data_IF_680966941754
#
_entry.id   IF_680966941754
#
_cell.length_a   1.000
_cell.length_b   1.000
_cell.length_c   1.000
_cell.angle_alpha   90.00
_cell.angle_beta   90.00
_cell.angle_gamma   90.00
#
_symmetry.space_group_name_H-M   'P 1'
#
loop_
_entity.id
_entity.type
_entity.pdbx_description
1 polymer ?
#
# COMPACT_ATOMS: atom_id res chain seq x y z
N UNK A 1 -28.11 -9.93 19.85
CA UNK A 1 -26.57 -10.14 19.14
C UNK A 1 -26.62 -10.94 17.96
N UNK A 2 -25.52 -11.03 16.99
CA UNK A 2 -25.09 -11.43 16.04
C UNK A 2 -24.76 -12.99 16.40
N UNK A 3 -24.83 -13.91 15.67
CA UNK A 3 -24.68 -14.89 16.24
C UNK A 3 -23.00 -15.47 16.10
N UNK A 4 -22.43 -15.21 17.21
CA UNK A 4 -20.96 -15.79 16.73
C UNK A 4 -20.76 -16.88 16.30
N UNK A 5 -20.30 -16.99 14.99
CA UNK A 5 -19.75 -18.08 14.12
C UNK A 5 -18.73 -19.28 14.60
N UNK A 6 -18.74 -19.81 15.91
CA UNK A 6 -17.79 -20.40 16.29
C UNK A 6 -16.97 -21.42 15.88
N UNK A 7 -17.47 -21.76 14.71
CA UNK A 7 -16.96 -22.94 13.94
C UNK A 7 -16.04 -22.54 12.75
N UNK A 8 -16.47 -21.29 13.00
CA UNK A 8 -15.78 -20.41 11.41
C UNK A 8 -14.55 -20.66 11.12
N UNK A 9 -13.43 -20.78 12.29
CA UNK A 9 -11.66 -20.46 11.95
C UNK A 9 -11.92 -22.21 12.10
N UNK A 10 -12.30 -23.64 12.41
CA UNK A 10 -12.12 -24.52 12.90
C UNK A 10 -12.49 -25.31 11.02
N UNK A 11 -13.19 -24.86 10.53
CA UNK A 11 -13.58 -24.94 9.33
C UNK A 11 -12.83 -24.37 8.29
N UNK A 12 -12.09 -22.93 8.87
CA UNK A 12 -10.94 -22.85 7.50
C UNK A 12 -9.65 -23.38 7.74
N UNK A 13 -9.15 -24.14 8.93
CA UNK A 13 -8.14 -24.34 9.19
C UNK A 13 -7.97 -26.00 8.47
N UNK A 14 -9.17 -26.88 8.19
CA UNK A 14 -9.62 -27.73 6.96
C UNK A 14 -9.98 -27.76 6.04
N UNK A 15 -10.06 -26.35 5.87
CA UNK A 15 -9.99 -26.37 4.06
C UNK A 15 -9.31 -26.61 3.49
N UNK A 16 -9.30 -26.80 1.76
CA UNK A 16 -8.30 -26.53 0.78
C UNK A 16 -7.72 -25.02 0.90
N UNK A 17 -8.40 -23.84 1.48
CA UNK A 17 -7.59 -23.28 1.40
C UNK A 17 -6.37 -22.80 2.34
N UNK A 18 -6.55 -23.41 3.65
CA UNK A 18 -5.84 -23.03 4.51
C UNK A 18 -4.30 -23.99 3.95
N UNK A 19 -4.40 -25.44 3.24
CA UNK A 19 -3.83 -26.12 2.58
C UNK A 19 -2.79 -25.29 1.59
N UNK A 20 -3.63 -24.64 0.79
CA UNK A 20 -3.07 -24.09 -0.03
C UNK A 20 -2.01 -22.86 0.41
N UNK A 21 -2.51 -21.77 1.61
CA UNK A 21 -1.81 -20.90 1.84
C UNK A 21 -0.19 -21.67 2.58
N UNK A 22 -1.10 -22.82 3.34
CA UNK A 22 0.33 -23.21 4.39
C UNK A 22 1.48 -23.44 3.11
N UNK A 23 1.24 -23.89 1.72
CA UNK A 23 2.12 -24.55 0.84
C UNK A 23 2.77 -23.41 0.32
N UNK A 24 1.78 -22.39 0.02
CA UNK A 24 2.81 -21.17 -0.05
C UNK A 24 3.69 -20.12 0.95
N UNK A 25 3.40 -20.49 1.95
CA UNK A 25 3.73 -19.19 3.03
C UNK A 25 4.95 -19.33 3.20
N UNK A 26 5.95 -20.03 2.50
CA UNK A 26 7.29 -19.43 2.53
C UNK A 26 8.08 -18.84 1.43
N UNK A 27 7.07 -18.25 0.64
CA UNK A 27 7.61 -17.78 -1.05
C UNK A 27 7.78 -16.30 -0.94
N UNK A 28 6.96 -15.71 -0.33
CA UNK A 28 7.48 -14.25 0.03
C UNK A 28 8.33 -13.75 0.92
N UNK A 29 8.62 -14.47 2.20
CA UNK A 29 9.97 -14.48 2.84
C UNK A 29 10.91 -15.21 2.75
N UNK A 30 10.96 -15.53 1.40
CA UNK A 30 12.33 -16.17 0.95
C UNK A 30 12.52 -15.13 -0.08
N UNK A 31 11.64 -14.42 -0.60
CA UNK A 31 12.49 -13.14 -1.92
C UNK A 31 12.23 -11.83 -1.05
N UNK A 32 12.39 -11.86 -0.08
CA UNK A 32 12.44 -11.03 0.98
C UNK A 32 13.64 -10.73 1.48
N UNK A 33 13.95 -12.16 2.14
CA UNK A 33 15.07 -12.27 3.01
C UNK A 33 16.11 -12.46 2.44
N UNK A 34 16.20 -12.99 0.88
CA UNK A 34 17.02 -13.21 0.18
C UNK A 34 17.50 -13.00 -0.92
N UNK A 35 16.47 -11.96 -1.62
CA UNK A 35 16.53 -11.22 -2.90
C UNK A 35 15.95 -12.00 -4.01
N UNK A 36 15.99 -10.91 -5.36
CA UNK A 36 15.07 -12.16 -6.44
C UNK A 36 15.22 -12.81 -6.93
N UNK A 37 16.59 -13.57 -7.11
CA UNK A 37 17.23 -14.12 -7.59
C UNK A 37 17.82 -15.34 -7.09
N UNK A 38 18.44 -15.22 -5.68
CA UNK A 38 18.83 -16.36 -4.53
C UNK A 38 16.89 -16.88 -4.05
N UNK A 39 16.37 -15.72 -3.73
CA UNK A 39 15.20 -16.02 -3.06
C UNK A 39 14.20 -16.71 -3.77
N UNK A 40 14.41 -16.15 -5.07
CA UNK A 40 13.33 -17.05 -6.48
C UNK A 40 13.97 -18.28 -6.89
N UNK A 41 15.26 -18.93 -6.69
CA UNK A 41 15.82 -20.11 -6.71
C UNK A 41 15.32 -21.20 -5.19
N UNK A 42 15.46 -20.71 -4.22
CA UNK A 42 14.70 -21.38 -2.92
C UNK A 42 13.76 -21.75 -2.96
N UNK A 43 12.85 -20.57 -4.03
CA UNK A 43 11.15 -20.62 -3.86
C UNK A 43 10.59 -22.08 -4.89
N UNK A 44 11.82 -22.05 -6.13
CA UNK A 44 11.48 -22.74 -7.19
C UNK A 44 11.93 -24.39 -6.29
N UNK A 45 12.78 -24.06 -5.44
CA UNK A 45 13.07 -25.36 -4.45
C UNK A 45 12.13 -25.94 -4.04
N UNK A 46 11.78 -25.26 -2.98
CA UNK A 46 10.21 -25.29 -1.98
C UNK A 46 9.32 -25.52 -2.81
N UNK A 47 8.57 -24.80 -4.02
CA UNK A 47 7.32 -24.81 -4.34
C UNK A 47 7.18 -26.71 -5.55
N UNK A 48 8.73 -26.52 -6.82
CA UNK A 48 8.72 -26.97 -7.72
C UNK A 48 9.29 -28.23 -7.41
N UNK A 49 10.09 -28.29 -6.25
CA UNK A 49 10.53 -29.91 -5.62
C UNK A 49 9.99 -30.36 -4.43
N UNK A 50 10.28 -29.70 -3.56
CA UNK A 50 9.07 -30.23 -2.09
C UNK A 50 7.86 -30.11 -2.12
N UNK A 51 7.39 -29.21 -3.02
CA UNK A 51 6.03 -28.98 -3.31
C UNK A 51 5.28 -28.63 -1.51
N UNK A 52 6.36 -27.46 -1.09
CA UNK A 52 5.78 -26.80 0.03
C UNK A 52 5.88 -27.03 1.58
N UNK A 53 6.67 -28.47 1.35
CA UNK A 53 6.93 -29.01 2.58
C UNK A 53 8.35 -28.95 3.55
N UNK A 54 8.66 -27.85 2.88
CA UNK A 54 9.87 -27.26 3.78
C UNK A 54 9.63 -27.40 5.45
N UNK A 55 10.22 -28.24 6.25
CA UNK A 55 10.53 -28.20 7.48
C UNK A 55 10.32 -26.77 8.29
N UNK A 56 10.20 -25.75 7.90
CA UNK A 56 10.50 -24.35 8.69
C UNK A 56 9.13 -23.75 8.06
N UNK A 57 9.02 -23.18 8.64
CA UNK A 57 8.16 -21.50 8.21
C UNK A 57 8.96 -20.08 8.75
N UNK A 58 8.86 -19.22 7.51
CA UNK A 58 9.75 -18.65 7.71
C UNK A 58 8.86 -17.16 7.79
N UNK A 59 9.19 -16.14 8.06
CA UNK A 59 8.03 -14.54 8.33
C UNK A 59 8.98 -13.38 8.62
N UNK A 60 8.04 -12.78 7.95
CA UNK A 60 8.43 -11.29 7.80
C UNK A 60 8.45 -10.42 9.09
N UNK A 61 9.05 -10.42 10.11
CA UNK A 61 8.89 -9.78 11.22
C UNK A 61 8.51 -8.19 11.34
N UNK A 62 9.45 -7.10 9.93
CA UNK A 62 9.51 -6.00 10.04
C UNK A 62 8.09 -5.69 9.66
N UNK A 63 7.34 -4.64 9.90
CA UNK A 63 5.98 -4.04 9.74
C UNK A 63 6.18 -3.48 8.24
N UNK A 64 5.48 -3.69 6.89
CA UNK A 64 6.21 -2.65 5.98
C UNK A 64 6.46 -0.62 6.50
N UNK A 65 5.27 -0.14 7.11
CA UNK A 65 5.75 1.11 7.34
C UNK A 65 6.91 2.00 7.91
N UNK A 66 7.53 0.28 8.64
CA UNK A 66 8.78 0.49 9.28
C UNK A 66 10.30 0.60 8.31
N UNK A 67 10.11 -0.06 6.59
CA UNK A 67 10.94 -0.56 6.22
C UNK A 67 11.81 0.24 5.57
N UNK A 68 10.78 1.89 6.06
CA UNK A 68 11.76 3.08 4.64
C UNK A 68 12.91 3.27 5.51
N UNK A 69 13.99 4.11 4.40
CA UNK A 69 15.18 4.31 5.00
C UNK A 69 15.43 5.95 4.99
N UNK A 70 15.64 6.65 5.12
CA UNK A 70 16.04 7.91 5.10
C UNK A 70 16.61 8.44 3.67
N UNK A 71 15.86 9.77 3.42
CA UNK A 71 16.15 9.66 1.48
C UNK A 71 17.37 10.43 1.54
N UNK A 72 17.94 10.85 2.67
CA UNK A 72 19.48 10.92 2.64
C UNK A 72 20.48 9.64 2.37
N UNK A 73 19.75 8.81 2.55
CA UNK A 73 20.35 7.52 2.76
C UNK A 73 20.16 6.71 1.10
N UNK A 74 19.18 7.48 0.56
CA UNK A 74 18.69 6.44 -0.40
C UNK A 74 19.21 7.11 -2.21
N UNK A 75 19.42 6.81 -3.05
CA UNK A 75 19.70 7.16 -4.71
C UNK A 75 18.74 7.61 -5.34
N UNK A 76 18.42 8.94 -5.54
CA UNK A 76 16.92 9.38 -6.02
C UNK A 76 16.60 8.88 -7.34
N UNK A 77 15.57 8.53 -7.39
CA UNK A 77 15.28 7.30 -8.77
C UNK A 77 15.01 8.56 -9.74
N UNK A 78 15.06 8.25 -11.19
CA UNK A 78 14.54 9.37 -11.92
C UNK A 78 14.00 8.85 -12.96
N UNK A 79 12.54 8.67 -13.18
CA UNK A 79 11.45 8.49 -13.95
C UNK A 79 11.81 9.27 -14.96
N UNK A 80 11.83 8.27 -16.32
CA UNK A 80 11.35 9.01 -17.42
C UNK A 80 10.24 9.52 -17.47
N UNK A 81 9.78 10.86 -17.84
CA UNK A 81 8.16 11.70 -18.27
C UNK A 81 7.52 10.43 -19.50
N UNK A 82 6.58 10.57 -18.39
CA UNK A 82 5.18 9.46 -19.59
C UNK A 82 5.00 10.11 -21.52
N UNK A 83 5.15 9.19 -21.94
CA UNK A 83 4.87 9.23 -23.36
C UNK A 83 4.00 9.30 -24.18
N UNK A 84 2.59 8.58 -22.96
CA UNK A 84 1.25 9.03 -23.39
C UNK A 84 1.13 8.03 -24.86
N UNK A 85 1.35 7.08 -24.94
CA UNK A 85 1.72 5.78 -25.74
C UNK A 85 1.12 4.17 -24.85
N UNK A 86 2.45 4.28 -23.97
CA UNK A 86 2.46 2.90 -23.17
C UNK A 86 2.76 3.90 -21.63
N UNK A 87 3.09 4.64 -21.18
CA UNK A 87 3.36 5.21 -20.29
C UNK A 87 2.60 6.61 -19.66
N UNK A 88 2.04 6.74 -18.59
CA UNK A 88 0.79 8.22 -18.54
C UNK A 88 1.04 8.85 -17.75
N UNK A 89 1.13 9.95 -17.31
CA UNK A 89 0.40 10.49 -16.04
C UNK A 89 -0.30 10.13 -14.86
N UNK A 90 -0.04 10.13 -13.49
CA UNK A 90 -1.01 9.98 -12.91
C UNK A 90 -2.40 10.47 -12.87
N UNK A 91 -2.75 11.37 -13.38
CA UNK A 91 -4.23 12.01 -13.45
C UNK A 91 -4.96 11.69 -14.17
N UNK A 92 -4.63 11.49 -15.47
CA UNK A 92 -4.88 10.61 -16.22
C UNK A 92 -5.62 9.20 -16.30
N UNK A 93 -4.53 8.48 -15.40
CA UNK A 93 -4.75 7.19 -15.04
C UNK A 93 -5.90 7.46 -14.02
N UNK A 94 -5.67 8.05 -12.82
CA UNK A 94 -7.00 8.43 -12.08
C UNK A 94 -8.49 8.75 -12.43
N UNK A 95 -8.23 9.70 -13.71
CA UNK A 95 -9.57 9.72 -14.60
C UNK A 95 -10.50 8.64 -15.19
N UNK A 96 -8.87 7.39 -15.59
CA UNK A 96 -9.50 6.42 -16.23
C UNK A 96 -10.34 5.40 -14.99
N UNK A 97 -9.91 5.75 -13.96
CA UNK A 97 -10.59 4.52 -12.32
C UNK A 97 -12.06 5.20 -12.78
N UNK A 98 -12.35 6.10 -12.70
CA UNK A 98 -13.95 7.01 -12.94
C UNK A 98 -13.87 7.37 -11.38
N UNK A 99 -13.35 7.27 -10.45
CA UNK A 99 -12.99 7.44 -9.36
C UNK A 99 -13.69 9.39 -9.14
N UNK A 100 -14.50 9.14 -7.88
CA UNK A 100 -15.13 10.16 -7.64
C UNK A 100 -15.24 10.55 -6.18
N UNK A 101 -15.99 11.17 -5.53
CA UNK A 101 -16.45 11.66 -4.51
C UNK A 101 -17.07 12.97 -3.92
N UNK A 102 -18.36 12.84 -3.67
CA UNK A 102 -19.05 14.50 -3.06
C UNK A 102 -18.09 15.29 -2.92
N UNK A 103 -18.20 16.48 -3.35
CA UNK A 103 -16.51 17.51 -2.63
C UNK A 103 -17.09 17.82 -1.34
N UNK A 104 -18.29 17.90 -0.54
CA UNK A 104 -18.32 18.63 0.73
C UNK A 104 -18.50 17.33 1.93
N UNK A 105 -17.86 16.29 1.06
CA UNK A 105 -18.30 15.46 2.23
C UNK A 105 -16.77 15.58 3.46
N UNK A 106 -16.79 15.00 4.86
CA UNK A 106 -15.37 15.21 5.22
C UNK A 106 -14.60 14.43 4.58
N UNK A 107 -13.03 14.65 4.59
CA UNK A 107 -12.13 13.90 4.10
C UNK A 107 -11.92 12.50 4.97
N UNK A 108 -12.07 11.04 4.29
CA UNK A 108 -11.88 10.63 4.94
C UNK A 108 -10.63 9.52 5.42
N UNK A 109 -9.43 10.65 4.73
CA UNK A 109 -7.98 9.97 5.06
C UNK A 109 -7.74 11.18 6.60
N UNK A 110 -7.84 10.47 7.80
CA UNK A 110 -7.54 11.43 8.57
C UNK A 110 -6.26 11.41 9.26
N UNK A 111 -5.80 12.47 9.63
CA UNK A 111 -4.58 12.55 10.03
C UNK A 111 -4.64 12.41 11.60
N UNK A 112 -3.46 11.73 12.48
CA UNK A 112 -4.12 11.71 13.34
C UNK A 112 -3.20 12.96 14.36
N UNK A 113 -2.04 13.65 13.78
CA UNK A 113 -0.80 14.98 14.13
C UNK A 113 -0.96 14.94 12.91
N UNK A 114 -1.94 16.51 12.47
CA UNK A 114 -1.46 16.90 11.16
C UNK A 114 -0.09 17.32 11.23
N UNK A 115 0.66 18.04 11.63
CA UNK A 115 2.12 18.59 11.85
C UNK A 115 3.16 17.34 11.54
N UNK A 116 2.88 16.23 11.40
CA UNK A 116 4.23 14.91 11.01
C UNK A 116 4.15 15.32 9.45
N UNK A 117 3.45 15.63 8.81
CA UNK A 117 3.67 15.50 7.28
C UNK A 117 4.84 16.56 6.82
N UNK A 118 4.64 17.50 7.63
CA UNK A 118 5.93 18.58 7.09
C UNK A 118 6.94 18.84 8.31
N UNK A 119 6.56 18.02 9.35
CA UNK A 119 8.04 18.27 10.23
C UNK A 119 8.84 17.06 10.83
N UNK A 120 8.43 16.30 9.78
CA UNK A 120 8.70 14.40 10.02
C UNK A 120 8.87 13.92 8.78
N UNK A 121 7.73 13.82 8.40
CA UNK A 121 7.95 12.43 6.93
C UNK A 121 8.64 13.67 5.84
N UNK A 122 8.89 14.63 5.32
CA UNK A 122 9.41 15.81 4.18
C UNK A 122 10.76 15.79 4.69
N UNK A 123 10.97 15.79 5.85
CA UNK A 123 12.92 16.24 6.18
C UNK A 123 13.01 14.89 6.24
N UNK A 124 12.48 13.92 6.81
CA UNK A 124 13.54 12.81 6.85
C UNK A 124 13.63 11.79 5.59
N UNK A 125 12.25 11.54 5.16
CA UNK A 125 11.97 10.46 3.90
C UNK A 125 11.32 11.40 2.52
N UNK A 126 11.16 12.84 2.67
CA UNK A 126 11.19 13.54 1.38
C UNK A 126 9.50 13.18 0.93
N UNK A 127 8.81 13.25 2.19
CA UNK A 127 7.01 12.78 2.10
C UNK A 127 6.53 11.73 1.07
N UNK A 128 6.89 10.58 1.47
CA UNK A 128 6.69 9.39 0.78
C UNK A 128 5.13 9.49 -0.18
N UNK A 129 4.38 9.76 1.02
CA UNK A 129 3.02 9.74 0.79
C UNK A 129 2.71 10.33 -0.81
N UNK A 130 3.71 11.45 -1.05
CA UNK A 130 3.88 11.75 -2.63
C UNK A 130 3.54 10.80 -4.04
N UNK A 131 4.73 9.47 -3.68
CA UNK A 131 5.17 8.48 -4.68
C UNK A 131 4.59 7.58 -4.07
N UNK A 132 3.76 6.57 -3.18
CA UNK A 132 2.95 5.36 -2.27
C UNK A 132 1.89 5.87 -3.25
N UNK A 133 1.11 7.02 -2.75
CA UNK A 133 -0.16 7.01 -3.61
C UNK A 133 -0.09 7.29 -4.89
N UNK A 134 -0.98 6.20 -5.22
CA UNK A 134 -1.47 5.17 -7.07
C UNK A 134 -2.42 6.85 -7.39
N UNK A 135 -2.81 7.94 -6.54
CA UNK A 135 -3.99 8.52 -7.12
C UNK A 135 -3.43 9.92 -6.61
N UNK A 136 -2.21 10.31 -6.16
CA UNK A 136 -2.15 11.67 -6.25
C UNK A 136 -2.91 12.72 -5.21
N UNK A 137 -3.02 11.70 -3.97
CA UNK A 137 -3.72 12.45 -3.30
C UNK A 137 -3.63 13.23 -2.40
N UNK A 138 -2.03 13.03 -2.19
CA UNK A 138 -1.35 13.88 -0.77
C UNK A 138 -0.26 14.49 -2.20
N UNK A 139 -0.17 16.11 -1.61
CA UNK A 139 1.05 16.80 -2.17
C UNK A 139 1.72 18.11 -1.25
N UNK A 140 2.55 18.44 -1.55
CA UNK A 140 3.06 19.27 -0.50
C UNK A 140 2.95 20.38 -1.98
N UNK A 141 2.38 21.70 -1.08
CA UNK A 141 2.07 22.69 -1.84
C UNK A 141 2.58 23.61 -1.36
N UNK A 142 3.11 24.88 -2.24
CA UNK A 142 3.18 26.15 -1.28
C UNK A 142 2.17 27.30 -1.37
N UNK A 143 1.48 27.84 -0.34
CA UNK A 143 0.79 28.78 -0.24
C UNK A 143 2.13 30.32 0.09
N UNK A 144 1.61 31.18 -0.49
CA UNK A 144 2.08 32.30 0.68
C UNK A 144 3.41 32.43 1.26
N UNK A 145 4.36 31.34 0.37
CA UNK A 145 5.98 31.25 0.64
C UNK A 145 6.12 30.00 2.08
N UNK A 146 5.09 29.47 2.02
CA UNK A 146 4.73 28.38 2.96
C UNK A 146 4.36 26.99 2.60
N UNK A 147 5.29 26.42 2.87
CA UNK A 147 4.28 24.95 2.77
C UNK A 147 3.77 24.33 3.48
N UNK A 148 2.50 23.73 2.57
CA UNK A 148 1.54 23.10 2.94
C UNK A 148 1.26 21.49 2.84
N UNK A 149 0.78 20.90 3.58
CA UNK A 149 0.20 18.99 2.59
C UNK A 149 -0.88 19.18 2.67
N UNK A 150 -1.67 19.10 1.40
CA UNK A 150 -2.89 19.04 0.87
C UNK A 150 -3.41 17.58 0.80
N UNK A 151 -4.38 17.41 0.93
CA UNK A 151 -5.42 16.13 0.83
C UNK A 151 -6.37 16.33 -0.13
N UNK A 152 -5.93 15.84 -1.84
CA UNK A 152 -7.13 15.85 -3.09
C UNK A 152 -7.95 14.37 -2.45
N UNK A 153 -8.97 14.23 -1.21
CA UNK A 153 -9.27 13.61 -0.78
C UNK A 153 -10.47 12.77 -2.21
N UNK A 154 -10.76 13.21 -2.94
CA UNK A 154 -11.57 12.98 -4.22
C UNK A 154 -11.17 11.90 -5.17
N UNK A 155 -9.76 12.22 -5.10
CA UNK A 155 -9.33 11.47 -5.91
C UNK A 155 -8.27 9.67 -5.65
N UNK A 156 -8.92 10.05 -4.31
CA UNK A 156 -8.75 8.12 -3.89
C UNK A 156 -9.52 7.44 -4.00
N UNK A 157 -8.62 6.45 -4.39
CA UNK A 157 -9.16 4.73 -4.93
C UNK A 157 -9.07 3.87 -3.98
N UNK A 158 -9.39 4.25 -2.74
CA UNK A 158 -9.36 3.05 -1.73
C UNK A 158 -8.33 1.72 -1.26
N UNK A 159 -7.33 1.95 -2.17
CA UNK A 159 -6.18 1.30 -1.95
C UNK A 159 -5.50 1.05 -0.99
N UNK A 160 -5.39 1.47 0.17
CA UNK A 160 -5.02 1.75 1.87
C UNK A 160 -3.72 1.72 1.83
N UNK A 161 -3.04 2.25 0.41
CA UNK A 161 -1.72 1.72 0.74
C UNK A 161 -1.07 2.99 1.73
N UNK A 162 -1.13 4.30 1.89
CA UNK A 162 -1.28 5.39 2.41
C UNK A 162 -1.56 5.04 4.00
N UNK A 163 -2.07 4.22 4.52
CA UNK A 163 -3.12 3.67 5.79
C UNK A 163 -1.57 2.42 6.37
N UNK A 164 -1.40 1.65 5.19
CA UNK A 164 -0.27 0.82 5.68
C UNK A 164 0.67 1.13 5.78
N UNK A 165 1.56 2.13 4.37
CA UNK A 165 2.87 2.65 4.08
C UNK A 165 3.56 3.78 5.14
N UNK A 166 2.72 4.66 5.70
CA UNK A 166 3.19 5.89 6.37
C UNK A 166 4.12 5.29 7.32
N UNK A 167 5.27 5.73 6.97
CA UNK A 167 6.35 5.78 8.19
C UNK A 167 6.25 5.66 9.88
N UNK A 168 5.01 6.99 10.08
CA UNK A 168 4.75 7.16 11.01
C UNK A 168 3.25 6.88 11.56
N UNK A 169 2.61 6.14 10.99
CA UNK A 169 1.39 5.18 10.77
C UNK A 169 0.38 6.42 11.58
N UNK A 170 0.40 8.05 10.74
CA UNK A 170 -0.10 9.26 11.12
C UNK A 170 -1.95 9.16 10.05
N UNK A 171 -2.09 8.33 9.23
CA UNK A 171 -2.91 8.31 8.02
C UNK A 171 -3.47 6.79 8.53
N UNK A 172 -5.06 7.75 8.92
CA UNK A 172 -5.79 6.42 9.28
C UNK A 172 -7.11 6.61 8.34
N UNK A 173 -7.01 5.53 7.08
CA UNK A 173 -8.15 5.86 6.64
C UNK A 173 -9.25 5.20 7.16
N UNK A 174 -10.39 6.18 6.68
CA UNK A 174 -12.34 5.18 7.02
C UNK A 174 -13.19 5.18 5.83
N UNK A 175 -14.02 4.84 6.00
CA UNK A 175 -15.11 4.63 4.76
C UNK A 175 -15.80 5.87 4.40
N UNK A 176 -15.84 6.71 3.29
CA UNK A 176 -16.18 7.52 2.81
C UNK A 176 -17.75 7.55 2.72
N UNK A 177 -18.33 8.69 2.32
CA UNK A 177 -20.21 8.33 1.89
C UNK A 177 -20.41 7.38 1.06
N UNK A 178 -21.02 7.04 1.04
CA UNK A 178 -21.82 5.62 0.39
C UNK A 178 -21.60 6.28 -1.31
N UNK A 179 -21.20 5.35 -2.31
CA UNK A 179 -21.22 5.61 -3.79
C UNK A 179 -20.11 6.63 -4.42
N UNK A 180 -19.16 7.22 -3.38
CA UNK A 180 -17.61 7.81 -3.52
C UNK A 180 -16.75 6.55 -3.66
N UNK A 181 -15.84 7.08 -4.39
CA UNK A 181 -14.61 5.50 -4.68
C UNK A 181 -14.73 5.37 -5.76
N UNK A 182 -13.55 4.63 -6.75
CA UNK A 182 -13.28 3.86 -8.06
C UNK A 182 -15.14 3.16 -8.51
N UNK A 183 -15.00 3.38 -9.80
CA UNK A 183 -15.81 2.59 -10.66
C UNK A 183 -15.64 2.32 -11.42
N UNK A 184 -15.13 0.66 -11.12
CA UNK A 184 -14.75 -0.42 -11.66
C UNK A 184 -15.51 -1.07 -12.53
N UNK A 185 -16.27 -0.79 -14.20
CA UNK A 185 -17.05 -1.88 -14.47
C UNK A 185 -16.48 -3.11 -14.74
N UNK A 186 -15.12 -3.22 -14.80
CA UNK A 186 -14.59 -4.64 -15.22
C UNK A 186 -13.53 -4.89 -14.68
N UNK A 187 -13.02 -4.56 -13.77
CA UNK A 187 -11.78 -4.83 -13.22
C UNK A 187 -11.66 -6.27 -12.68
#
# INVERSE_FOLDING_TARGET
PPAEPANYAKNFDKSWLNEELNKWRNFGPLVHKFGGIVGGALSFIDQGILQGKLPITLADTTPDHATLKPAADMPKIAYPKPDNVISFDKLSSVYLSNTNHEEDQPCHLHLIDPSIPLDKNLPLYDEPAQRYCPAGVYEIVEKEGKKEFQINAQNCVHCKTCDIKDPAQNIVWVTPEGSGGPNYPNM
#
